data_IF_347520946014
#
_entry.id   IF_347520946014
#
_cell.length_a   1.000
_cell.length_b   1.000
_cell.length_c   1.000
_cell.angle_alpha   90.00
_cell.angle_beta   90.00
_cell.angle_gamma   90.00
#
_symmetry.space_group_name_H-M   'P 1'
#
loop_
_entity.id
_entity.type
_entity.pdbx_description
1 polymer ?
#
# COMPACT_ATOMS: atom_id res chain seq x y z
N UNK A 1 -4.61 -4.70 37.07
CA UNK A 1 -6.67 -5.17 37.51
C UNK A 1 -6.74 -6.13 36.29
N UNK A 2 -7.42 -6.92 36.49
CA UNK A 2 -7.94 -8.36 36.04
C UNK A 2 -8.67 -8.11 34.65
N UNK A 3 -8.26 -8.61 33.61
CA UNK A 3 -9.42 -8.16 32.60
C UNK A 3 -10.83 -9.26 33.17
N UNK A 4 -11.19 -9.97 33.36
CA UNK A 4 -12.15 -10.57 34.03
C UNK A 4 -12.88 -9.90 34.90
N UNK A 5 -12.46 -9.12 36.21
CA UNK A 5 -12.90 -8.15 36.91
C UNK A 5 -13.89 -6.97 35.95
N UNK A 6 -12.88 -6.41 34.78
CA UNK A 6 -13.33 -5.43 33.94
C UNK A 6 -15.38 -6.07 33.08
N UNK A 7 -14.58 -7.36 32.71
CA UNK A 7 -15.40 -7.99 32.00
C UNK A 7 -17.05 -8.15 32.69
N UNK A 8 -16.78 -9.09 33.92
CA UNK A 8 -17.90 -8.76 34.69
C UNK A 8 -18.40 -7.88 35.40
N UNK A 9 -17.55 -6.69 35.55
CA UNK A 9 -18.45 -4.86 35.89
C UNK A 9 -19.51 -4.58 34.50
N UNK A 10 -18.89 -4.70 33.01
CA UNK A 10 -19.75 -4.66 32.10
C UNK A 10 -20.69 -5.70 31.74
N UNK A 11 -20.44 -6.65 32.21
CA UNK A 11 -22.30 -7.11 31.94
C UNK A 11 -23.09 -6.92 32.74
N UNK A 12 -22.59 -6.63 34.30
CA UNK A 12 -23.61 -6.16 34.74
C UNK A 12 -24.33 -4.91 35.03
N UNK A 13 -23.82 -4.24 34.18
CA UNK A 13 -24.25 -2.87 33.60
C UNK A 13 -25.01 -3.01 32.80
N UNK A 14 -24.99 -3.92 32.02
CA UNK A 14 -26.02 -4.09 30.33
C UNK A 14 -27.54 -4.80 31.01
N UNK A 15 -27.65 -5.18 32.08
CA UNK A 15 -29.17 -5.47 32.47
C UNK A 15 -29.93 -4.57 32.53
N UNK A 16 -29.34 -3.48 33.25
CA UNK A 16 -30.54 -1.53 33.44
C UNK A 16 -30.77 -0.99 32.28
N UNK A 17 -30.18 -1.29 31.05
CA UNK A 17 -30.64 -0.39 30.05
C UNK A 17 -31.59 -0.85 28.99
N UNK A 18 -32.73 0.11 28.94
CA UNK A 18 -33.57 -0.08 27.66
C UNK A 18 -32.59 -1.09 26.38
N UNK A 19 -33.39 -2.03 25.45
CA UNK A 19 -33.19 -2.60 24.90
C UNK A 19 -32.21 -1.72 23.52
N UNK A 20 -32.57 -0.26 23.08
CA UNK A 20 -32.69 0.47 22.63
C UNK A 20 -31.36 0.94 22.86
N UNK A 21 -30.87 1.27 24.14
CA UNK A 21 -29.53 1.54 24.31
C UNK A 21 -28.44 0.77 24.31
N UNK A 22 -28.77 -0.62 24.89
CA UNK A 22 -27.84 -1.46 24.16
C UNK A 22 -27.38 -1.94 23.24
N UNK A 23 -28.30 -1.74 22.19
CA UNK A 23 -28.17 -1.82 20.73
C UNK A 23 -27.09 -0.46 20.40
N UNK A 24 -27.40 0.38 20.60
CA UNK A 24 -26.44 1.58 20.36
C UNK A 24 -25.04 1.39 20.71
N UNK A 25 -24.99 1.16 21.99
CA UNK A 25 -23.63 0.82 22.75
C UNK A 25 -23.05 -0.38 22.18
N UNK A 26 -23.43 -1.12 21.69
CA UNK A 26 -23.00 -2.48 20.97
C UNK A 26 -22.73 -1.70 19.75
N UNK A 27 -23.42 -1.46 18.86
CA UNK A 27 -23.32 -0.49 17.45
C UNK A 27 -22.30 0.32 17.23
N UNK A 28 -21.93 1.40 18.43
CA UNK A 28 -20.61 1.95 18.56
C UNK A 28 -19.67 1.34 19.07
N UNK A 29 -19.57 0.07 19.87
CA UNK A 29 -19.10 -0.78 20.23
C UNK A 29 -18.02 -1.37 18.64
N UNK A 30 -19.11 -2.05 18.14
CA UNK A 30 -18.88 -2.27 16.38
C UNK A 30 -18.04 -1.95 15.81
N UNK A 31 -18.65 -0.50 15.85
CA UNK A 31 -17.84 0.52 14.68
C UNK A 31 -16.72 1.06 15.12
N UNK A 32 -16.61 1.00 16.36
CA UNK A 32 -15.05 1.06 16.81
C UNK A 32 -14.06 0.44 16.61
N UNK A 33 -14.44 -1.20 16.88
CA UNK A 33 -13.18 -2.18 16.57
C UNK A 33 -13.60 -2.40 15.11
N UNK A 34 -14.15 -2.07 14.13
CA UNK A 34 -13.78 -2.27 12.70
C UNK A 34 -13.41 -0.94 12.13
N UNK A 35 -13.11 0.47 12.99
CA UNK A 35 -12.73 1.34 12.40
C UNK A 35 -11.37 1.01 12.64
N UNK A 36 -10.68 0.89 13.72
CA UNK A 36 -9.46 0.40 14.24
C UNK A 36 -8.69 -1.10 13.45
N UNK A 37 -9.97 -2.04 13.08
CA UNK A 37 -8.98 -2.81 11.93
C UNK A 37 -8.83 -2.47 10.94
N UNK A 38 -9.90 -1.27 10.54
CA UNK A 38 -9.41 -0.87 9.09
C UNK A 38 -8.15 0.08 9.29
N UNK A 39 -7.88 1.20 10.34
CA UNK A 39 -7.16 2.02 10.14
C UNK A 39 -5.39 1.31 10.76
N UNK A 40 -5.63 0.03 11.20
CA UNK A 40 -4.41 -0.97 11.12
C UNK A 40 -4.28 -1.36 10.03
N UNK A 41 -4.92 -1.54 8.91
CA UNK A 41 -4.85 -2.48 7.93
C UNK A 41 -4.67 -1.49 7.02
N UNK A 42 -4.68 -0.32 6.55
CA UNK A 42 -4.52 1.22 6.10
C UNK A 42 -2.61 1.64 6.45
N UNK A 43 -2.67 1.15 7.83
CA UNK A 43 -1.15 1.80 8.38
C UNK A 43 0.19 0.71 7.90
N UNK A 44 -0.66 -0.63 8.36
CA UNK A 44 0.06 -1.76 7.35
C UNK A 44 0.48 -1.90 6.33
N UNK A 45 -0.67 -1.31 5.64
CA UNK A 45 -0.38 -1.08 3.78
C UNK A 45 0.96 0.08 3.69
N UNK A 46 0.71 1.29 4.13
CA UNK A 46 1.32 2.36 4.07
C UNK A 46 2.85 1.81 4.42
N UNK A 47 3.49 1.27 3.44
CA UNK A 47 4.96 0.64 3.32
C UNK A 47 5.48 2.18 1.90
N UNK A 48 5.12 3.10 2.38
CA UNK A 48 5.73 4.18 1.12
C UNK A 48 7.53 4.01 0.99
N UNK A 49 7.40 3.18 -0.51
CA UNK A 49 8.20 2.58 -0.94
C UNK A 49 8.65 3.14 -2.39
N UNK A 50 9.73 3.54 -3.28
CA UNK A 50 9.69 3.67 -4.39
C UNK A 50 8.82 3.40 -5.98
N UNK A 51 8.18 3.86 -6.21
CA UNK A 51 6.78 3.05 -7.59
C UNK A 51 7.48 3.62 -8.72
N UNK A 52 7.06 3.02 -9.59
CA UNK A 52 7.35 3.26 -10.74
C UNK A 52 6.20 3.32 -11.84
N UNK A 53 5.09 4.05 -11.32
CA UNK A 53 3.42 4.16 -12.07
C UNK A 53 3.47 5.11 -13.21
N UNK A 54 4.67 6.69 -12.41
CA UNK A 54 5.42 7.26 -13.73
C UNK A 54 6.19 6.57 -15.13
N UNK A 55 6.63 5.31 -14.76
CA UNK A 55 7.16 4.98 -15.89
C UNK A 55 6.28 4.27 -17.22
N UNK A 56 5.41 3.95 -16.74
CA UNK A 56 4.07 3.19 -17.30
C UNK A 56 3.19 4.81 -17.92
N UNK A 57 2.87 5.80 -17.61
CA UNK A 57 2.53 6.89 -18.82
C UNK A 57 3.84 7.79 -19.20
N UNK A 58 4.99 7.74 -18.89
CA UNK A 58 6.09 8.02 -20.25
C UNK A 58 6.13 6.93 -21.24
N UNK A 59 5.85 6.02 -20.85
CA UNK A 59 6.14 4.82 -22.08
C UNK A 59 4.89 4.89 -22.78
N UNK A 60 3.72 4.87 -22.14
CA UNK A 60 2.69 5.70 -23.52
C UNK A 60 2.36 6.91 -24.10
N UNK A 61 3.12 8.01 -23.20
CA UNK A 61 3.16 9.04 -24.32
C UNK A 61 4.58 9.03 -25.41
N UNK A 62 5.30 8.24 -25.12
CA UNK A 62 6.58 7.64 -26.00
C UNK A 62 5.92 6.81 -27.21
N UNK A 63 4.93 5.90 -26.81
CA UNK A 63 4.41 4.94 -27.71
C UNK A 63 5.37 3.91 -27.43
N UNK A 64 5.77 3.59 -26.91
CA UNK A 64 6.74 2.59 -26.52
C UNK A 64 6.12 1.33 -25.70
N UNK A 65 5.71 0.19 -25.71
CA UNK A 65 4.95 -0.95 -24.97
C UNK A 65 5.65 -1.94 -24.25
N UNK A 66 5.05 -2.01 -23.38
CA UNK A 66 5.66 -3.82 -22.25
C UNK A 66 6.39 -4.39 -23.40
N UNK A 67 5.58 -4.62 -23.94
CA UNK A 67 6.14 -5.78 -25.20
C UNK A 67 7.55 -5.22 -25.75
N UNK A 68 7.40 -4.12 -26.55
CA UNK A 68 9.09 -3.78 -27.25
C UNK A 68 9.61 -3.63 -25.82
N UNK A 69 9.57 -3.35 -24.40
CA UNK A 69 10.92 -3.62 -23.57
C UNK A 69 11.59 -4.99 -23.71
N UNK A 70 10.72 -6.17 -23.62
CA UNK A 70 11.17 -7.49 -23.96
C UNK A 70 11.77 -7.94 -25.47
N UNK A 71 10.62 -7.72 -26.23
CA UNK A 71 11.14 -8.04 -27.81
C UNK A 71 11.91 -7.33 -27.93
N UNK A 72 12.62 -5.57 -28.08
CA UNK A 72 13.36 -4.85 -28.82
C UNK A 72 14.61 -4.88 -28.24
N UNK A 73 13.63 -4.41 -26.45
CA UNK A 73 15.09 -3.95 -26.14
C UNK A 73 15.76 -4.92 -24.84
N UNK A 74 15.24 -6.21 -25.12
CA UNK A 74 16.03 -7.24 -24.58
C UNK A 74 15.84 -7.26 -23.19
N UNK A 75 14.63 -6.25 -22.38
CA UNK A 75 14.49 -6.34 -21.09
C UNK A 75 14.58 -7.77 -20.50
N UNK A 76 15.01 -8.16 -19.16
CA UNK A 76 14.17 -9.65 -18.79
C UNK A 76 13.18 -9.11 -18.41
N UNK A 77 12.31 -10.72 -18.46
CA UNK A 77 10.66 -10.35 -17.66
C UNK A 77 11.08 -10.75 -16.55
N UNK A 78 11.94 -11.09 -15.70
CA UNK A 78 11.89 -11.11 -14.23
C UNK A 78 11.98 -9.59 -13.81
N UNK A 79 12.97 -8.95 -14.73
CA UNK A 79 12.96 -7.49 -14.39
C UNK A 79 11.84 -6.33 -14.27
N UNK A 80 11.07 -6.51 -15.58
CA UNK A 80 9.76 -6.36 -15.91
C UNK A 80 8.42 -6.77 -14.72
N UNK A 81 8.89 -7.75 -14.78
CA UNK A 81 7.91 -8.36 -13.44
C UNK A 81 7.98 -7.55 -12.12
N UNK A 82 9.62 -7.27 -12.11
CA UNK A 82 9.45 -6.28 -10.46
C UNK A 82 9.25 -5.16 -10.68
N UNK A 83 9.24 -4.18 -11.63
CA UNK A 83 8.81 -3.09 -12.06
C UNK A 83 7.20 -2.94 -11.73
N UNK A 84 6.66 -3.78 -12.45
CA UNK A 84 5.38 -3.69 -12.19
C UNK A 84 4.70 -4.11 -10.80
N UNK A 85 5.46 -4.74 -9.34
CA UNK A 85 5.36 -5.24 -8.65
C UNK A 85 5.66 -3.89 -7.68
N UNK A 86 6.71 -2.72 -7.98
CA UNK A 86 7.30 -1.94 -7.20
C UNK A 86 8.31 -2.83 -6.45
N UNK A 87 8.97 -3.77 -6.65
CA UNK A 87 10.27 -3.83 -6.42
C UNK A 87 11.11 -3.16 -6.40
N UNK A 88 12.86 -3.55 -5.65
CA UNK A 88 13.44 -2.96 -6.15
C UNK A 88 14.49 -3.45 -7.29
N UNK A 89 15.02 -2.41 -8.08
CA UNK A 89 15.97 -2.94 -8.96
C UNK A 89 17.17 -2.12 -9.07
N UNK A 90 17.96 -2.58 -9.94
CA UNK A 90 19.31 -2.05 -10.00
C UNK A 90 19.11 -1.31 -10.71
N UNK A 91 20.03 0.14 -10.12
CA UNK A 91 20.43 1.21 -10.98
C UNK A 91 20.70 1.02 -12.56
N UNK A 92 21.43 0.42 -12.72
CA UNK A 92 21.64 0.01 -13.98
C UNK A 92 20.61 -0.29 -15.13
N UNK A 93 19.35 -0.67 -14.67
CA UNK A 93 17.77 -0.88 -14.67
C UNK A 93 17.10 -0.29 -15.39
N UNK A 94 17.48 1.20 -14.30
CA UNK A 94 16.93 2.69 -14.35
C UNK A 94 17.67 3.43 -15.52
N UNK A 95 18.69 3.00 -15.49
CA UNK A 95 19.75 4.05 -16.52
C UNK A 95 19.68 3.34 -18.39
N UNK A 96 19.05 1.59 -17.71
CA UNK A 96 18.68 1.57 -19.36
C UNK A 96 17.08 2.25 -19.78
N UNK A 97 16.46 2.09 -19.12
CA UNK A 97 14.99 2.91 -18.94
C UNK A 97 15.14 4.48 -19.74
N UNK A 98 15.88 4.98 -18.76
CA UNK A 98 16.24 6.45 -18.97
C UNK A 98 16.61 6.46 -20.65
N UNK A 99 17.80 5.71 -21.22
CA UNK A 99 18.19 5.79 -22.37
C UNK A 99 17.79 5.32 -23.41
N UNK A 100 16.90 4.45 -23.30
CA UNK A 100 15.54 3.88 -23.89
C UNK A 100 14.01 4.68 -24.52
N UNK A 101 13.76 5.10 -23.29
CA UNK A 101 12.45 6.12 -23.24
C UNK A 101 13.62 7.87 -23.22
N UNK A 102 14.61 8.17 -23.19
CA UNK A 102 15.35 9.53 -23.21
C UNK A 102 14.60 10.14 -22.55
N UNK A 103 14.34 10.04 -21.33
CA UNK A 103 13.65 10.53 -19.97
C UNK A 103 14.78 10.96 -18.77
N UNK A 104 14.64 11.44 -17.67
CA UNK A 104 15.22 11.36 -16.37
C UNK A 104 14.96 10.41 -15.46
N UNK A 105 15.02 10.52 -14.60
CA UNK A 105 15.08 9.38 -13.79
C UNK A 105 13.29 10.10 -13.02
N UNK A 106 13.43 11.22 -12.51
CA UNK A 106 12.10 11.55 -12.01
C UNK A 106 10.85 10.99 -12.75
N UNK A 107 10.93 11.31 -14.39
CA UNK A 107 9.97 10.81 -15.21
C UNK A 107 9.56 9.09 -15.31
N UNK A 108 10.39 8.32 -14.41
CA UNK A 108 9.86 6.78 -13.99
C UNK A 108 9.90 6.48 -13.00
N UNK A 109 10.20 6.57 -12.06
CA UNK A 109 10.15 7.06 -10.55
C UNK A 109 9.96 7.70 -9.53
N UNK A 110 9.27 7.21 -8.55
CA UNK A 110 8.60 8.32 -7.70
C UNK A 110 8.92 7.73 -6.28
N UNK A 111 10.01 8.39 -5.00
CA UNK A 111 9.98 8.13 -4.18
C UNK A 111 9.02 8.55 -2.95
N UNK A 112 8.84 7.80 -2.24
CA UNK A 112 7.88 7.94 -0.83
C UNK A 112 8.50 7.53 0.09
N UNK A 113 8.65 8.47 1.27
CA UNK A 113 9.21 8.57 2.33
C UNK A 113 8.21 7.25 3.06
N UNK A 114 9.34 6.35 3.57
CA UNK A 114 9.02 5.09 4.47
C UNK A 114 9.89 5.70 5.88
N UNK A 115 9.77 4.68 7.09
CA UNK A 115 10.32 4.53 7.73
C UNK A 115 11.91 3.74 7.72
N UNK A 116 12.13 3.55 6.62
CA UNK A 116 13.24 2.84 6.42
C UNK A 116 14.76 4.05 6.21
N UNK A 117 15.29 4.40 7.36
CA UNK A 117 15.94 4.96 7.34
C UNK A 117 17.70 4.46 6.96
N UNK A 118 17.25 2.90 6.71
CA UNK A 118 18.80 2.20 6.11
C UNK A 118 18.19 0.92 5.88
#
# INVERSE_FOLDING_TARGET
MNTNTVIKRFFNISTSYSVRIQTLLLKQFYANNNYIATEICKKAEKREMIKYDKLWETMKSKGITQYDLYTRYHMNRSQLNRLRHNRNVEVNTIDKLCNILNCNIEDIMTHYPDDNVF
#
